data_IF_092841996443
#
_entry.id   IF_092841996443
#
_cell.length_a   1.000
_cell.length_b   1.000
_cell.length_c   1.000
_cell.angle_alpha   90.00
_cell.angle_beta   90.00
_cell.angle_gamma   90.00
#
_symmetry.space_group_name_H-M   'P 1'
#
loop_
_entity.id
_entity.type
_entity.pdbx_description
1 polymer ?
#
# COMPACT_ATOMS: atom_id res chain seq x y z
N UNK A 1 37.95 18.96 10.68
CA UNK A 1 37.49 19.03 9.55
C UNK A 1 35.73 19.35 9.29
N UNK A 2 34.82 20.39 8.81
CA UNK A 2 34.03 20.66 8.14
C UNK A 2 33.97 21.59 7.15
N UNK A 3 34.96 21.66 5.98
CA UNK A 3 35.28 22.20 5.51
C UNK A 3 34.46 21.89 3.77
N UNK A 4 33.92 20.71 3.31
CA UNK A 4 33.03 20.65 2.70
C UNK A 4 31.57 20.06 2.48
N UNK A 5 30.49 20.79 1.67
CA UNK A 5 29.30 20.05 1.47
C UNK A 5 29.05 18.43 1.02
N UNK A 6 30.20 18.22 1.62
CA UNK A 6 30.24 16.36 1.09
C UNK A 6 29.43 15.69 1.97
N UNK A 7 28.35 14.96 1.22
CA UNK A 7 26.88 13.93 1.98
C UNK A 7 27.29 13.15 2.63
N UNK A 8 26.96 13.41 4.37
CA UNK A 8 27.71 12.34 4.73
C UNK A 8 27.26 10.92 4.84
N UNK A 9 25.97 11.18 4.91
CA UNK A 9 24.98 9.49 4.17
C UNK A 9 23.76 9.41 3.59
N UNK A 10 23.41 9.20 2.77
CA UNK A 10 22.35 9.01 1.32
C UNK A 10 21.19 7.60 2.13
N UNK A 11 20.28 8.47 2.45
CA UNK A 11 19.04 7.03 2.76
C UNK A 11 17.95 7.45 1.31
N UNK A 12 17.94 6.08 0.49
CA UNK A 12 17.18 6.06 -0.38
C UNK A 12 15.56 6.39 0.06
N UNK A 13 14.46 6.78 -0.23
CA UNK A 13 13.25 6.64 0.55
C UNK A 13 12.36 5.47 0.43
N UNK A 14 13.24 4.76 -0.67
CA UNK A 14 12.11 3.17 0.46
C UNK A 14 12.81 2.60 1.10
N UNK A 15 13.79 3.39 1.94
CA UNK A 15 14.20 2.74 2.91
C UNK A 15 13.83 3.82 4.27
N UNK A 16 13.06 4.80 4.21
CA UNK A 16 12.51 5.33 5.17
C UNK A 16 10.99 4.54 5.61
N UNK A 17 11.48 4.59 7.05
CA UNK A 17 10.20 3.88 7.54
C UNK A 17 8.93 4.77 8.15
N UNK A 18 9.33 6.01 8.56
CA UNK A 18 8.56 6.90 9.14
C UNK A 18 9.58 8.40 9.46
N UNK A 19 8.65 9.11 9.45
CA UNK A 19 9.68 10.55 9.62
C UNK A 19 8.49 11.86 9.82
N UNK A 20 9.17 12.95 10.64
CA UNK A 20 8.15 14.13 11.38
C UNK A 20 8.99 14.49 12.33
N UNK A 21 7.92 15.42 12.79
CA UNK A 21 8.55 16.28 14.33
C UNK A 21 8.36 15.03 15.71
N UNK A 22 9.25 15.35 16.16
CA UNK A 22 9.45 14.44 17.93
C UNK A 22 9.56 15.31 18.97
N UNK A 23 8.64 16.13 19.27
CA UNK A 23 9.27 16.93 20.51
C UNK A 23 9.71 18.22 19.70
N UNK A 24 11.20 18.58 19.94
CA UNK A 24 11.42 19.77 19.20
C UNK A 24 12.82 19.19 18.28
N UNK A 25 12.65 18.03 18.09
CA UNK A 25 13.50 18.07 16.92
C UNK A 25 12.55 17.48 15.36
N UNK A 26 13.26 17.04 14.43
CA UNK A 26 13.28 16.21 13.16
C UNK A 26 13.48 14.49 13.63
N UNK A 27 12.90 14.14 13.59
CA UNK A 27 12.90 12.26 13.70
C UNK A 27 12.65 12.02 11.96
N UNK A 28 13.70 10.96 11.65
CA UNK A 28 13.73 9.94 10.35
C UNK A 28 14.20 9.20 11.26
N UNK A 29 13.38 7.92 10.40
CA UNK A 29 13.69 6.58 10.77
C UNK A 29 13.61 5.93 9.57
N UNK A 30 14.93 5.23 9.41
CA UNK A 30 15.27 4.08 8.68
C UNK A 30 15.56 2.85 8.82
N UNK A 31 15.09 1.76 7.26
CA UNK A 31 15.27 0.54 7.65
C UNK A 31 17.41 0.42 7.95
N UNK A 32 17.48 -0.79 8.91
CA UNK A 32 19.12 -0.78 8.70
C UNK A 32 19.16 -1.94 7.45
N UNK A 33 20.84 -1.67 6.45
CA UNK A 33 21.02 -2.73 5.62
C UNK A 33 20.81 -4.39 6.66
N UNK A 34 20.62 -5.33 5.84
CA UNK A 34 20.75 -6.54 6.56
C UNK A 34 20.09 -7.04 7.45
N UNK A 35 18.52 -6.62 7.85
CA UNK A 35 17.47 -7.20 8.74
C UNK A 35 17.67 -6.68 10.28
N UNK A 36 18.80 -6.01 10.43
CA UNK A 36 19.23 -5.73 12.02
C UNK A 36 18.41 -4.95 12.98
N UNK A 37 17.46 -4.12 12.46
CA UNK A 37 16.32 -3.00 12.54
C UNK A 37 15.98 -1.98 11.75
N UNK A 38 16.07 -0.64 13.22
CA UNK A 38 15.94 0.42 12.30
C UNK A 38 17.01 1.54 12.88
N UNK A 39 17.65 2.44 12.21
CA UNK A 39 18.01 3.50 12.46
C UNK A 39 17.61 5.25 12.59
N UNK A 40 17.32 5.35 14.00
CA UNK A 40 16.54 6.60 14.14
C UNK A 40 17.37 7.71 14.37
N UNK A 41 17.41 8.94 13.51
CA UNK A 41 17.96 9.95 13.60
C UNK A 41 17.41 11.18 13.78
N UNK A 42 17.86 11.79 14.79
CA UNK A 42 17.34 12.98 15.31
C UNK A 42 17.97 14.33 15.10
N UNK A 43 17.46 15.13 14.28
CA UNK A 43 17.84 16.81 13.57
C UNK A 43 17.32 17.40 14.72
N UNK A 44 18.35 18.32 15.14
CA UNK A 44 17.57 19.97 16.47
C UNK A 44 16.96 20.96 14.87
N UNK A 45 15.97 21.42 15.10
CA UNK A 45 15.87 22.12 13.95
C UNK A 45 14.46 22.87 14.69
N UNK A 46 13.97 24.28 14.11
CA UNK A 46 12.38 25.36 14.24
C UNK A 46 11.49 24.46 13.96
N UNK A 47 10.78 24.42 14.94
CA UNK A 47 9.08 23.99 13.87
C UNK A 47 8.66 24.06 13.26
N UNK A 48 9.20 25.91 12.74
CA UNK A 48 8.87 26.24 11.23
C UNK A 48 9.79 25.22 10.27
N UNK A 49 11.10 24.94 10.60
CA UNK A 49 11.70 23.83 9.49
C UNK A 49 11.43 22.09 9.61
N UNK A 50 10.62 21.73 10.79
CA UNK A 50 10.70 20.51 11.01
C UNK A 50 8.98 19.98 10.38
N UNK A 51 8.41 21.33 10.03
CA UNK A 51 7.02 21.42 8.90
C UNK A 51 7.22 20.90 7.42
N UNK A 52 8.36 21.90 7.22
CA UNK A 52 9.18 22.33 5.78
C UNK A 52 9.37 21.27 5.29
N UNK A 53 10.50 20.51 6.13
CA UNK A 53 11.05 19.47 5.68
C UNK A 53 9.90 18.29 5.87
N UNK A 54 9.06 18.13 6.51
CA UNK A 54 8.10 16.79 6.86
C UNK A 54 7.51 17.00 5.28
N UNK A 55 6.60 18.04 4.93
CA UNK A 55 5.91 18.07 4.06
C UNK A 55 7.28 18.11 2.77
N UNK A 56 8.10 18.75 2.37
CA UNK A 56 8.38 18.45 1.37
C UNK A 56 8.69 16.89 1.40
N UNK A 57 9.55 15.61 1.79
CA UNK A 57 9.37 14.80 2.43
C UNK A 57 8.40 13.72 1.69
N UNK A 58 7.25 14.18 2.51
CA UNK A 58 5.65 13.50 1.81
C UNK A 58 5.45 14.00 0.43
N UNK A 59 5.39 14.84 0.12
CA UNK A 59 5.40 15.61 -1.35
C UNK A 59 5.98 14.77 -2.47
N UNK A 60 7.27 14.71 -2.39
CA UNK A 60 8.50 14.15 -2.81
C UNK A 60 8.15 12.47 -2.88
N UNK A 61 8.07 11.51 -1.61
CA UNK A 61 7.52 10.26 -1.86
C UNK A 61 6.53 10.03 -2.85
N UNK A 62 5.33 10.77 -2.56
CA UNK A 62 3.69 10.63 -3.26
C UNK A 62 4.10 10.63 -4.67
N UNK A 63 4.73 11.75 -4.85
CA UNK A 63 5.13 12.12 -6.42
C UNK A 63 5.97 10.69 -7.18
N UNK A 64 6.90 10.34 -6.39
CA UNK A 64 7.85 9.06 -6.77
C UNK A 64 6.64 7.80 -6.86
N UNK A 65 6.10 7.75 -6.14
CA UNK A 65 4.84 6.66 -5.76
C UNK A 65 4.00 6.37 -7.06
N UNK A 66 3.65 7.73 -7.73
CA UNK A 66 3.10 7.85 -8.95
C UNK A 66 4.10 7.93 -10.38
N UNK A 67 4.69 7.35 -10.09
CA UNK A 67 5.83 7.03 -11.31
C UNK A 67 5.90 6.23 -11.92
N UNK A 68 5.27 5.48 -11.63
CA UNK A 68 4.40 3.86 -11.98
C UNK A 68 2.80 4.78 -13.11
N UNK A 69 3.14 5.09 -14.39
CA UNK A 69 1.87 5.74 -14.90
C UNK A 69 0.64 5.11 -14.64
N UNK A 70 0.01 6.50 -13.84
CA UNK A 70 -1.38 5.61 -13.55
C UNK A 70 -2.24 5.08 -15.05
N UNK A 71 -2.36 3.96 -15.17
CA UNK A 71 -3.26 3.22 -16.03
C UNK A 71 -4.73 3.61 -15.90
N UNK A 72 -4.89 4.84 -16.36
CA UNK A 72 -5.90 5.63 -16.44
C UNK A 72 -7.03 5.28 -17.36
N UNK A 73 -7.66 4.10 -17.12
CA UNK A 73 -8.13 3.20 -18.08
C UNK A 73 -8.53 1.66 -18.00
N UNK A 74 -8.43 0.92 -16.87
CA UNK A 74 -9.02 -0.45 -16.46
C UNK A 74 -9.09 -0.50 -15.02
N UNK A 75 -10.11 -0.22 -14.51
CA UNK A 75 -10.56 -1.43 -13.52
C UNK A 75 -11.22 -2.48 -14.13
N UNK A 76 -10.39 -3.23 -14.55
CA UNK A 76 -10.71 -4.72 -14.58
C UNK A 76 -11.08 -5.63 -13.26
N UNK A 77 -12.13 -5.37 -12.83
CA UNK A 77 -12.70 -6.39 -11.56
C UNK A 77 -12.36 -7.82 -12.52
N UNK A 78 -11.03 -8.40 -11.64
CA UNK A 78 -10.61 -9.68 -12.34
C UNK A 78 -9.79 -10.68 -11.50
N UNK A 79 -11.12 -10.65 -9.99
CA UNK A 79 -10.97 -11.97 -9.18
C UNK A 79 -12.23 -11.72 -8.31
N UNK A 80 -13.17 -11.39 -8.56
CA UNK A 80 -14.54 -12.06 -8.43
C UNK A 80 -14.46 -13.81 -8.26
N UNK A 81 -14.44 -14.57 -7.52
CA UNK A 81 -14.66 -15.78 -7.83
C UNK A 81 -15.86 -16.23 -7.94
N UNK A 82 -15.99 -16.52 -9.43
CA UNK A 82 -17.91 -16.73 -9.84
C UNK A 82 -18.73 -17.94 -8.83
N UNK A 83 -19.41 -16.70 -8.24
CA UNK A 83 -20.79 -17.93 -7.09
C UNK A 83 -21.89 -18.90 -7.77
N UNK A 84 -21.77 -18.64 -9.43
CA UNK A 84 -22.54 -19.15 -10.47
C UNK A 84 -21.65 -20.64 -10.53
N UNK A 85 -20.59 -21.04 -9.60
CA UNK A 85 -20.06 -22.43 -10.16
C UNK A 85 -20.46 -23.43 -9.12
N UNK A 86 -21.38 -23.50 -8.78
CA UNK A 86 -21.74 -24.35 -7.43
C UNK A 86 -22.97 -24.84 -8.03
N UNK A 87 -23.39 -25.62 -9.40
CA UNK A 87 -24.35 -26.87 -9.22
C UNK A 87 -23.45 -27.96 -10.29
N UNK A 88 -23.22 -29.13 -9.78
CA UNK A 88 -22.94 -30.01 -10.36
C UNK A 88 -23.74 -30.42 -10.68
N UNK A 89 -24.48 -30.27 -12.05
CA UNK A 89 -24.99 -31.62 -13.01
C UNK A 89 -24.85 -32.85 -12.58
N UNK A 90 -25.82 -33.22 -11.74
CA UNK A 90 -26.29 -34.70 -11.21
C UNK A 90 -27.69 -35.00 -11.35
N UNK A 91 -28.52 -35.39 -12.95
CA UNK A 91 -29.72 -36.04 -12.86
C UNK A 91 -30.74 -36.16 -12.25
N UNK A 92 -31.67 -34.94 -13.13
CA UNK A 92 -33.16 -35.21 -12.67
C UNK A 92 -33.89 -36.02 -13.78
N UNK A 93 -33.55 -37.26 -14.38
CA UNK A 93 -34.56 -37.91 -14.71
C UNK A 93 -36.08 -37.40 -14.84
N UNK A 94 -36.33 -36.78 -15.83
CA UNK A 94 -37.45 -36.70 -16.26
C UNK A 94 -38.32 -38.02 -16.45
N UNK A 95 -39.82 -38.10 -15.64
CA UNK A 95 -40.26 -38.87 -15.17
C UNK A 95 -41.75 -38.34 -15.95
N UNK A 96 -42.74 -39.02 -16.66
CA UNK A 96 -43.58 -38.59 -17.74
C UNK A 96 -45.07 -38.98 -17.12
N UNK A 97 -45.71 -37.82 -17.32
CA UNK A 97 -47.30 -37.45 -16.82
C UNK A 97 -47.60 -38.89 -16.92
N UNK A 98 -48.83 -38.69 -16.03
CA UNK A 98 -50.41 -39.64 -15.98
C UNK A 98 -51.38 -39.15 -14.97
N UNK A 99 -52.35 -38.11 -15.57
CA UNK A 99 -53.41 -37.48 -15.09
C UNK A 99 -54.60 -38.61 -14.99
N UNK A 100 -55.41 -38.22 -14.14
CA UNK A 100 -56.54 -38.96 -13.78
C UNK A 100 -56.86 -38.81 -12.06
N UNK A 101 -58.22 -39.10 -11.60
CA UNK A 101 -59.23 -38.02 -11.77
C UNK A 101 -60.16 -38.92 -10.28
N UNK A 102 -61.24 -38.12 -9.62
CA UNK A 102 -62.23 -38.42 -8.97
C UNK A 102 -62.37 -38.55 -7.54
N UNK A 103 -62.31 -37.83 -6.80
CA UNK A 103 -64.00 -37.81 -5.93
C UNK A 103 -64.28 -39.55 -5.65
N UNK A 104 -64.42 -39.98 -4.50
CA UNK A 104 -65.69 -40.24 -3.80
C UNK A 104 -65.38 -40.10 -1.89
#
# INVERSE_FOLDING_TARGET
DLACMQPLARHPYSAVLTFGGCQEDFMLVVSAEEGLGSQKLLFSLSKPKILEVTVLIADYMNALSHGGTPLAGTLTRGAQPDILKATPDHQLSRSDSKKRSHDT
#
